data_IF_763537109225
#
_entry.id   IF_763537109225
#
_cell.length_a   1.000
_cell.length_b   1.000
_cell.length_c   1.000
_cell.angle_alpha   90.00
_cell.angle_beta   90.00
_cell.angle_gamma   90.00
#
_symmetry.space_group_name_H-M   'P 1'
#
loop_
_entity.id
_entity.type
_entity.pdbx_description
1 polymer ?
#
# COMPACT_ATOMS: atom_id res chain seq x y z
N UNK A 1 2.84 21.21 -27.79
CA UNK A 1 3.76 19.38 -28.14
C UNK A 1 3.82 18.67 -27.81
N UNK A 2 4.25 17.59 -28.80
CA UNK A 2 3.32 16.25 -28.12
C UNK A 2 4.46 15.52 -27.30
N UNK A 3 4.16 15.78 -25.92
CA UNK A 3 5.26 15.56 -24.85
C UNK A 3 4.89 13.91 -24.82
N UNK A 4 3.95 13.01 -25.30
CA UNK A 4 3.91 11.68 -25.75
C UNK A 4 4.53 10.68 -26.36
N UNK A 5 5.12 11.61 -27.11
CA UNK A 5 5.86 11.21 -28.44
C UNK A 5 6.97 11.76 -28.63
N UNK A 6 7.90 11.98 -27.84
CA UNK A 6 8.94 12.16 -28.40
C UNK A 6 9.84 11.43 -28.91
N UNK A 7 10.97 11.29 -29.68
CA UNK A 7 11.78 11.03 -30.60
C UNK A 7 12.67 10.77 -29.81
N UNK A 8 13.99 10.21 -30.55
CA UNK A 8 15.06 9.99 -29.84
C UNK A 8 16.15 10.79 -30.43
N UNK A 9 15.68 12.11 -30.82
CA UNK A 9 16.63 13.75 -30.67
C UNK A 9 16.29 14.08 -29.40
N UNK A 10 18.09 14.38 -28.72
CA UNK A 10 18.46 15.08 -27.84
C UNK A 10 18.91 16.45 -28.12
N UNK A 11 17.93 17.03 -27.10
CA UNK A 11 18.55 18.59 -26.95
C UNK A 11 18.48 18.60 -25.72
N UNK A 12 19.23 20.13 -25.08
CA UNK A 12 19.42 20.61 -24.00
C UNK A 12 18.04 20.13 -23.11
N UNK A 13 17.03 20.09 -23.43
CA UNK A 13 15.31 20.12 -22.66
C UNK A 13 15.37 18.69 -22.95
N UNK A 14 15.82 17.75 -23.75
CA UNK A 14 14.75 16.70 -23.86
C UNK A 14 15.06 15.68 -22.51
N UNK A 15 15.87 15.93 -21.24
CA UNK A 15 15.52 15.14 -20.42
C UNK A 15 13.96 15.63 -19.31
N UNK A 16 13.93 17.31 -19.35
CA UNK A 16 12.91 18.27 -18.56
C UNK A 16 11.68 17.46 -19.68
N UNK A 17 11.58 17.13 -20.57
CA UNK A 17 10.39 17.39 -21.63
C UNK A 17 10.25 15.72 -21.13
N UNK A 18 10.96 14.69 -20.84
CA UNK A 18 11.01 13.34 -20.43
C UNK A 18 10.06 13.06 -19.18
N UNK A 19 10.82 14.22 -18.19
CA UNK A 19 10.12 14.02 -16.53
C UNK A 19 8.92 14.98 -16.51
N UNK A 20 8.90 15.70 -17.40
CA UNK A 20 7.05 16.57 -17.76
C UNK A 20 5.89 15.99 -18.11
N UNK A 21 6.37 14.83 -19.25
CA UNK A 21 5.61 13.42 -19.37
C UNK A 21 5.51 12.24 -18.68
N UNK A 22 6.16 11.58 -18.52
CA UNK A 22 6.26 10.91 -17.56
C UNK A 22 5.48 10.90 -16.10
N UNK A 23 5.64 12.19 -15.11
CA UNK A 23 5.30 13.15 -14.33
C UNK A 23 3.57 13.64 -14.70
N UNK A 24 3.19 13.29 -15.91
CA UNK A 24 1.54 13.59 -15.78
C UNK A 24 1.00 12.48 -16.54
N UNK A 25 1.71 11.90 -16.81
CA UNK A 25 1.05 10.06 -17.03
C UNK A 25 0.86 9.59 -15.46
N UNK A 26 1.80 9.82 -14.58
CA UNK A 26 2.10 9.09 -12.64
C UNK A 26 0.62 10.05 -12.40
N UNK A 27 0.79 11.19 -12.93
CA UNK A 27 -0.82 12.00 -11.72
C UNK A 27 -1.67 11.78 -12.14
N UNK A 28 -1.85 11.40 -13.38
CA UNK A 28 -3.42 10.82 -14.33
C UNK A 28 -3.20 9.14 -13.44
N UNK A 29 -2.79 8.56 -13.37
CA UNK A 29 -2.55 7.27 -13.07
C UNK A 29 -2.85 6.79 -11.61
N UNK A 30 -2.05 8.23 -10.89
CA UNK A 30 -2.32 8.02 -9.37
C UNK A 30 -3.34 8.41 -9.08
N UNK A 31 -4.02 9.72 -9.86
CA UNK A 31 -5.82 9.75 -9.34
C UNK A 31 -6.72 8.25 -9.55
N UNK A 32 -6.66 7.34 -10.61
CA UNK A 32 -7.51 6.62 -10.79
C UNK A 32 -7.23 5.66 -9.73
N UNK A 33 -6.08 5.23 -8.92
CA UNK A 33 -6.19 4.43 -7.59
C UNK A 33 -6.17 5.35 -6.30
N UNK A 34 -6.37 6.56 -5.93
CA UNK A 34 -6.96 7.35 -5.22
C UNK A 34 -8.25 7.06 -5.24
N UNK A 35 -8.90 7.89 -6.41
CA UNK A 35 -10.42 7.37 -6.44
C UNK A 35 -11.13 5.54 -6.25
N UNK A 36 -10.16 4.96 -6.23
CA UNK A 36 -10.42 3.47 -6.67
C UNK A 36 -10.94 3.40 -7.66
N UNK A 37 -11.25 4.01 -8.87
CA UNK A 37 -11.73 3.89 -10.07
C UNK A 37 -10.94 4.18 -11.13
N UNK A 38 -10.63 2.49 -12.05
CA UNK A 38 -9.95 2.63 -13.04
C UNK A 38 -10.15 3.40 -14.53
N UNK A 39 -10.71 4.82 -14.26
CA UNK A 39 -11.54 5.82 -15.18
C UNK A 39 -10.73 5.76 -16.59
N UNK A 40 -9.13 5.50 -16.05
CA UNK A 40 -8.17 5.48 -17.38
C UNK A 40 -7.23 4.48 -17.98
N UNK A 41 -8.57 3.90 -18.95
CA UNK A 41 -8.01 2.54 -19.79
C UNK A 41 -7.18 3.02 -20.46
N UNK A 42 -5.53 3.12 -20.13
CA UNK A 42 -4.59 3.45 -20.74
C UNK A 42 -4.29 1.80 -20.73
N UNK A 43 -4.70 0.74 -21.03
CA UNK A 43 -4.25 -0.31 -22.01
C UNK A 43 -3.53 -0.38 -22.45
N UNK A 44 -3.33 0.55 -23.55
CA UNK A 44 -2.01 0.15 -24.51
C UNK A 44 -1.21 1.61 -24.28
N UNK A 45 -0.42 1.16 -24.14
CA UNK A 45 0.98 1.94 -23.69
C UNK A 45 1.37 2.09 -25.36
N UNK A 46 1.55 1.54 -26.16
CA UNK A 46 2.19 1.71 -28.12
C UNK A 46 1.73 3.41 -28.36
N UNK A 47 1.33 3.56 -27.84
CA UNK A 47 0.89 5.06 -28.26
C UNK A 47 1.88 6.17 -27.78
N UNK A 48 2.74 5.82 -26.68
CA UNK A 48 3.59 6.42 -25.89
C UNK A 48 4.93 6.10 -26.45
N UNK A 49 5.47 6.77 -27.24
CA UNK A 49 7.00 6.77 -27.83
C UNK A 49 7.89 7.21 -26.70
N UNK A 50 7.79 8.03 -26.10
CA UNK A 50 8.57 9.31 -25.00
C UNK A 50 9.44 7.88 -24.27
N UNK A 51 10.69 8.04 -24.53
CA UNK A 51 11.40 7.76 -23.86
C UNK A 51 11.80 7.84 -21.96
N UNK A 52 11.91 6.76 -21.30
CA UNK A 52 11.89 6.68 -19.61
C UNK A 52 13.05 8.23 -19.81
N UNK A 53 12.77 8.88 -18.33
CA UNK A 53 13.80 10.02 -17.68
C UNK A 53 14.85 9.11 -17.03
N UNK A 54 15.98 9.46 -17.14
CA UNK A 54 17.10 9.05 -16.58
C UNK A 54 17.42 9.60 -15.53
N UNK A 55 17.99 8.98 -13.75
CA UNK A 55 19.26 9.61 -13.21
C UNK A 55 20.41 8.33 -13.34
N UNK A 56 21.36 8.89 -13.49
CA UNK A 56 22.81 8.27 -13.35
C UNK A 56 23.22 7.41 -12.30
N UNK A 57 22.86 8.42 -10.88
CA UNK A 57 23.37 7.40 -9.34
C UNK A 57 22.29 6.47 -9.40
N UNK A 58 21.29 6.01 -10.23
CA UNK A 58 20.22 4.68 -10.23
C UNK A 58 19.17 4.90 -11.27
N UNK A 59 19.89 4.48 -12.48
CA UNK A 59 19.18 4.24 -13.87
C UNK A 59 17.74 3.41 -13.89
N UNK A 60 17.21 2.96 -12.24
CA UNK A 60 16.13 1.91 -12.28
C UNK A 60 14.78 2.97 -11.78
N UNK A 61 15.33 3.84 -11.07
CA UNK A 61 14.48 4.14 -10.13
C UNK A 61 13.11 4.59 -10.72
N UNK A 62 13.06 5.48 -11.98
CA UNK A 62 12.06 5.62 -12.74
C UNK A 62 10.85 4.73 -13.48
N UNK A 63 12.15 3.43 -13.30
CA UNK A 63 10.95 2.34 -14.17
C UNK A 63 10.60 1.60 -13.00
N UNK A 64 11.04 1.15 -11.85
CA UNK A 64 10.82 0.71 -10.32
C UNK A 64 9.14 1.64 -9.57
N UNK A 65 9.46 2.70 -10.32
CA UNK A 65 8.76 3.61 -9.93
C UNK A 65 7.07 3.76 -10.61
N UNK A 66 7.19 3.72 -12.26
CA UNK A 66 6.13 3.69 -12.26
C UNK A 66 5.58 2.15 -12.26
N UNK A 67 6.23 1.01 -12.55
CA UNK A 67 5.75 -0.45 -12.40
C UNK A 67 5.35 -0.49 -11.01
N UNK A 68 5.70 0.03 -9.85
CA UNK A 68 4.63 -0.07 -8.20
C UNK A 68 3.36 0.95 -8.79
N UNK A 69 3.38 1.93 -9.86
CA UNK A 69 2.06 2.62 -10.01
C UNK A 69 1.27 1.52 -10.97
N UNK A 70 1.31 1.30 -11.73
CA UNK A 70 0.30 0.37 -12.70
C UNK A 70 0.52 -0.97 -12.01
N UNK A 71 1.11 -1.28 -11.61
CA UNK A 71 0.78 -2.63 -11.09
C UNK A 71 -0.34 -1.81 -9.42
N UNK A 72 -0.79 -0.92 -9.20
CA UNK A 72 -1.31 -0.17 -8.07
C UNK A 72 -2.82 0.30 -8.69
N UNK A 73 -2.85 0.48 -10.18
CA UNK A 73 -4.07 0.44 -10.76
C UNK A 73 -4.85 -0.58 -11.01
N UNK A 74 -3.74 -1.77 -11.66
CA UNK A 74 -4.22 -3.24 -12.03
C UNK A 74 -4.83 -3.60 -10.40
N UNK A 75 -4.14 -3.27 -9.75
CA UNK A 75 -4.66 -3.54 -8.49
C UNK A 75 -5.82 -3.21 -8.10
N UNK A 76 -6.65 -2.10 -8.45
CA UNK A 76 -7.63 -1.25 -8.55
C UNK A 76 -9.00 -2.15 -9.62
N UNK A 77 -8.35 -2.30 -10.37
CA UNK A 77 -9.65 -3.15 -11.59
C UNK A 77 -9.78 -4.37 -11.11
N UNK A 78 -8.44 -5.07 -9.91
CA UNK A 78 -8.46 -6.00 -9.35
C UNK A 78 -9.97 -6.76 -8.59
N UNK A 79 -10.01 -5.51 -7.94
CA UNK A 79 -10.76 -5.23 -6.52
C UNK A 79 -12.42 -5.17 -7.08
N UNK A 80 -12.26 -4.65 -8.20
CA UNK A 80 -13.96 -4.45 -8.62
C UNK A 80 -14.33 -5.64 -9.39
N UNK A 81 -13.39 -6.14 -9.81
CA UNK A 81 -13.86 -7.66 -10.20
C UNK A 81 -14.34 -8.35 -9.42
N UNK A 82 -12.92 -8.76 -8.34
CA UNK A 82 -13.37 -9.57 -7.18
C UNK A 82 -14.38 -9.24 -6.45
N UNK A 83 -15.27 -8.24 -6.38
CA UNK A 83 -16.40 -7.52 -6.09
C UNK A 83 -17.90 -7.83 -6.61
N UNK A 84 -17.05 -7.76 -7.85
CA UNK A 84 -18.84 -8.36 -8.80
C UNK A 84 -18.26 -10.01 -8.50
N UNK A 85 -17.51 -10.79 -8.69
CA UNK A 85 -17.57 -12.03 -8.40
C UNK A 85 -17.99 -12.38 -7.31
N UNK A 86 -17.68 -11.93 -6.29
CA UNK A 86 -18.40 -12.04 -5.13
C UNK A 86 -19.72 -11.92 -4.65
N UNK A 87 -20.01 -10.66 -5.51
CA UNK A 87 -22.14 -10.61 -5.65
C UNK A 87 -22.24 -11.60 -6.42
N UNK A 88 -22.16 -12.10 -7.53
CA UNK A 88 -22.36 -12.99 -8.62
C UNK A 88 -22.59 -13.98 -7.96
N UNK A 89 -21.88 -14.51 -7.11
CA UNK A 89 -21.32 -16.22 -6.66
C UNK A 89 -21.44 -16.98 -8.33
N UNK A 90 -19.87 -16.26 -8.65
CA UNK A 90 -19.59 -16.49 -9.58
C UNK A 90 -18.56 -17.51 -9.10
N UNK A 91 -17.83 -18.32 -10.10
CA UNK A 91 -16.93 -19.17 -10.09
C UNK A 91 -15.70 -18.55 -10.19
N UNK A 92 -14.69 -18.70 -8.81
CA UNK A 92 -13.78 -17.97 -8.36
C UNK A 92 -12.07 -18.29 -8.57
N UNK A 93 -11.72 -19.29 -9.66
CA UNK A 93 -10.99 -20.00 -9.66
C UNK A 93 -10.08 -18.84 -10.85
N UNK A 94 -10.50 -18.32 -11.66
CA UNK A 94 -9.91 -17.71 -12.83
C UNK A 94 -9.64 -16.02 -12.11
N UNK A 95 -10.43 -15.37 -10.35
CA UNK A 95 -10.09 -14.65 -9.70
C UNK A 95 -8.73 -14.83 -9.27
N UNK A 96 -8.95 -15.96 -8.52
CA UNK A 96 -7.89 -16.25 -7.24
C UNK A 96 -6.34 -16.67 -8.15
N UNK A 97 -6.32 -17.10 -9.61
CA UNK A 97 -5.00 -17.03 -10.28
C UNK A 97 -4.90 -15.43 -10.62
N UNK A 98 -5.45 -14.53 -11.40
CA UNK A 98 -5.01 -13.20 -11.14
C UNK A 98 -4.65 -12.69 -9.86
N UNK A 99 -5.37 -12.88 -8.41
CA UNK A 99 -5.17 -12.33 -7.46
C UNK A 99 -3.08 -13.02 -7.16
N UNK A 100 -2.82 -14.39 -7.39
CA UNK A 100 -1.82 -14.89 -6.89
C UNK A 100 -0.77 -14.06 -8.16
N UNK A 101 -1.02 -13.90 -9.71
CA UNK A 101 0.03 -13.36 -10.73
C UNK A 101 -0.12 -11.77 -9.70
N UNK A 102 -0.81 -11.10 -9.86
CA UNK A 102 -0.54 -10.11 -9.12
C UNK A 102 0.42 -9.80 -7.85
N UNK A 103 0.09 -10.61 -6.99
CA UNK A 103 1.18 -10.76 -6.05
C UNK A 103 2.71 -11.12 -6.20
N UNK A 104 2.70 -12.20 -7.31
CA UNK A 104 3.98 -12.36 -7.65
C UNK A 104 4.50 -11.05 -8.51
N UNK A 105 4.25 -10.58 -9.02
CA UNK A 105 4.71 -9.28 -9.60
C UNK A 105 4.90 -8.01 -8.68
N UNK A 106 4.00 -7.76 -7.54
CA UNK A 106 4.30 -7.28 -6.70
C UNK A 106 5.52 -7.41 -5.65
N UNK A 107 6.10 -8.79 -5.88
CA UNK A 107 7.16 -9.34 -4.99
C UNK A 107 8.32 -9.18 -5.69
N UNK A 108 8.09 -9.20 -7.24
CA UNK A 108 9.31 -8.93 -8.41
C UNK A 108 9.77 -8.18 -8.06
N UNK A 109 8.68 -6.53 -8.57
CA UNK A 109 9.11 -5.38 -8.31
C UNK A 109 9.40 -4.48 -6.57
N UNK A 110 9.30 -5.28 -5.71
CA UNK A 110 9.63 -4.64 -4.25
C UNK A 110 10.89 -5.61 -4.31
N UNK A 111 11.28 -6.67 -4.98
CA UNK A 111 12.86 -7.04 -5.08
C UNK A 111 13.35 -6.14 -5.46
N UNK A 112 13.40 -5.90 -6.33
CA UNK A 112 14.74 -5.29 -7.27
C UNK A 112 14.15 -3.64 -6.81
N UNK A 113 13.13 -3.06 -6.19
CA UNK A 113 13.28 -1.83 -5.12
C UNK A 113 14.53 -1.75 -4.15
N UNK A 114 14.26 -3.34 -3.36
CA UNK A 114 15.28 -3.39 -2.19
C UNK A 114 16.90 -3.38 -2.58
N UNK A 115 16.83 -3.96 -3.79
CA UNK A 115 18.76 -4.27 -4.31
C UNK A 115 19.11 -3.42 -5.21
N UNK A 116 18.46 -1.82 -4.18
CA UNK A 116 19.48 -0.67 -5.04
C UNK A 116 21.77 -1.03 -4.27
N UNK A 117 22.33 -0.57 -5.14
CA UNK A 117 23.17 -0.52 -4.74
C UNK A 117 23.89 0.64 -5.20
N UNK A 118 24.00 2.10 -4.41
CA UNK A 118 24.60 3.06 -4.52
C UNK A 118 25.73 3.17 -5.71
N UNK A 119 25.94 3.89 -6.54
CA UNK A 119 26.53 4.09 -7.59
C UNK A 119 27.57 5.05 -6.99
N UNK A 120 29.25 4.43 -6.63
CA UNK A 120 29.98 5.45 -6.29
C UNK A 120 30.25 5.94 -7.57
N UNK A 121 29.90 7.24 -7.53
CA UNK A 121 30.67 7.99 -9.01
C UNK A 121 30.63 9.66 -8.93
N UNK A 122 32.13 10.45 -9.09
CA UNK A 122 32.27 11.51 -9.02
C UNK A 122 31.73 12.20 -10.36
N UNK A 123 31.36 13.53 -10.21
CA UNK A 123 31.53 14.15 -11.46
C UNK A 123 30.51 15.76 -11.14
N UNK A 124 30.93 17.02 -11.18
CA UNK A 124 30.24 18.36 -10.64
C UNK A 124 28.72 18.28 -11.76
N UNK A 125 27.59 18.48 -10.99
CA UNK A 125 26.51 19.31 -10.49
C UNK A 125 25.97 18.76 -9.91
N UNK A 126 25.54 19.09 -8.41
CA UNK A 126 24.98 18.59 -6.93
C UNK A 126 24.58 17.50 -7.38
N UNK A 127 25.27 15.92 -7.33
CA UNK A 127 24.78 14.77 -6.78
C UNK A 127 23.60 14.76 -6.15
N UNK A 128 23.86 15.73 -4.91
CA UNK A 128 22.60 15.52 -3.58
C UNK A 128 21.25 15.21 -4.08
N UNK A 129 21.11 15.93 -4.92
CA UNK A 129 19.42 16.29 -5.11
C UNK A 129 19.14 15.09 -6.09
N UNK A 130 19.43 14.31 -7.59
CA UNK A 130 18.90 13.60 -8.20
C UNK A 130 19.28 12.21 -7.36
N UNK A 131 20.67 12.08 -6.35
CA UNK A 131 20.19 10.85 -5.64
C UNK A 131 19.44 10.56 -4.96
N UNK A 132 19.15 11.92 -3.72
CA UNK A 132 18.21 12.09 -3.08
C UNK A 132 16.86 11.60 -3.23
N UNK A 133 16.21 12.39 -5.01
CA UNK A 133 15.28 12.22 -5.84
C UNK A 133 14.55 10.04 -5.96
N UNK A 134 15.95 9.66 -6.51
CA UNK A 134 15.86 8.06 -6.59
C UNK A 134 15.37 7.39 -5.50
N UNK A 135 15.88 8.20 -4.23
CA UNK A 135 15.96 7.13 -3.10
C UNK A 135 14.65 7.18 -2.64
N UNK A 136 13.86 8.95 -2.82
CA UNK A 136 12.67 8.68 -2.97
C UNK A 136 11.47 8.07 -3.40
N UNK A 137 11.99 7.83 -4.83
CA UNK A 137 11.28 7.49 -5.53
C UNK A 137 11.45 5.83 -5.14
N UNK A 138 12.41 5.21 -4.87
CA UNK A 138 12.38 3.95 -4.48
C UNK A 138 11.66 3.10 -3.16
N UNK A 139 11.65 4.58 -2.18
CA UNK A 139 10.98 4.59 -1.02
C UNK A 139 9.21 4.16 -1.11
N UNK A 140 9.05 5.34 -1.91
CA UNK A 140 7.69 5.68 -2.64
C UNK A 140 6.81 4.40 -3.47
N UNK A 141 7.68 3.83 -4.08
CA UNK A 141 7.22 2.30 -4.94
C UNK A 141 7.21 1.54 -3.85
N UNK A 142 8.19 1.17 -3.12
CA UNK A 142 7.84 -0.04 -1.59
C UNK A 142 6.43 0.52 -1.00
N UNK A 143 6.25 2.04 -0.23
CA UNK A 143 5.11 2.15 -0.22
C UNK A 143 3.67 1.73 -0.97
N UNK A 144 3.95 1.92 -1.91
CA UNK A 144 2.71 1.62 -2.92
C UNK A 144 2.37 -0.02 -3.19
N UNK A 145 3.84 -0.60 -2.94
CA UNK A 145 3.71 -2.08 -3.88
C UNK A 145 2.97 -2.51 -2.32
N UNK A 146 3.57 -2.40 -0.83
CA UNK A 146 2.62 -2.51 0.59
C UNK A 146 1.59 -2.21 0.64
N UNK A 147 1.09 -1.13 -0.03
CA UNK A 147 -0.78 -0.85 0.07
C UNK A 147 -1.52 -1.62 -1.28
N UNK A 148 -0.12 -2.05 -2.19
CA UNK A 148 -1.43 -3.08 -3.34
C UNK A 148 -1.09 -4.05 -2.63
N UNK A 149 -0.49 -5.19 -2.08
CA UNK A 149 -0.34 -6.33 -0.93
C UNK A 149 -2.02 -5.84 -0.02
N UNK A 150 -2.26 -4.97 0.84
CA UNK A 150 -2.63 -4.97 2.02
C UNK A 150 -4.18 -4.86 0.93
N UNK A 151 -4.22 -3.93 -0.22
CA UNK A 151 -5.41 -4.06 -1.22
C UNK A 151 -6.03 -5.45 -1.51
N UNK A 152 -4.77 -6.41 -1.99
CA UNK A 152 -5.03 -7.36 -2.51
C UNK A 152 -5.76 -8.69 -1.24
N UNK A 153 -5.06 -8.43 -0.39
CA UNK A 153 -4.95 -9.74 0.84
C UNK A 153 -6.08 -9.02 1.93
N UNK A 154 -6.61 -8.15 2.43
CA UNK A 154 -7.16 -7.36 3.50
C UNK A 154 -8.73 -7.92 3.92
N UNK A 155 -9.78 -8.32 2.56
CA UNK A 155 -10.62 -8.98 2.52
C UNK A 155 -10.70 -10.10 2.86
N UNK A 156 -9.11 -10.97 2.63
CA UNK A 156 -9.17 -12.48 3.06
C UNK A 156 -8.76 -12.64 4.59
N UNK A 157 -7.76 -11.43 5.22
CA UNK A 157 -7.46 -11.27 6.00
C UNK A 157 -8.36 -11.12 7.42
N UNK A 158 -9.36 -9.80 6.96
CA UNK A 158 -9.83 -9.41 8.40
C UNK A 158 -11.66 -9.14 7.85
N UNK A 159 -12.37 -9.82 6.94
CA UNK A 159 -13.60 -10.06 6.59
C UNK A 159 -14.51 -10.27 8.18
N UNK A 160 -13.85 -10.77 9.22
CA UNK A 160 -14.75 -10.98 10.15
C UNK A 160 -14.62 -10.12 11.39
N UNK A 161 -13.86 -8.60 10.70
CA UNK A 161 -13.47 -8.04 11.64
C UNK A 161 -14.60 -6.60 11.77
N UNK A 162 -15.08 -6.58 12.89
CA UNK A 162 -16.23 -5.66 12.61
C UNK A 162 -15.85 -3.82 12.62
N UNK A 163 -14.52 -3.84 12.63
CA UNK A 163 -14.46 -2.20 11.90
C UNK A 163 -14.54 -1.64 10.62
N UNK A 164 -15.07 -2.76 9.71
CA UNK A 164 -15.27 -2.42 8.41
C UNK A 164 -17.00 -1.96 8.21
N UNK A 165 -17.24 -2.29 9.29
CA UNK A 165 -18.98 -1.25 9.16
C UNK A 165 -18.90 -0.04 9.18
N UNK A 166 -17.82 0.84 9.30
CA UNK A 166 -18.31 2.45 9.31
C UNK A 166 -17.37 2.79 8.11
N UNK A 167 -17.99 2.96 6.89
CA UNK A 167 -17.16 3.86 5.33
C UNK A 167 -16.19 3.74 5.37
N UNK A 168 -15.15 3.74 6.09
CA UNK A 168 -13.46 3.78 5.98
C UNK A 168 -13.00 2.74 4.30
N UNK A 169 -13.89 1.58 4.36
CA UNK A 169 -13.39 0.44 3.19
C UNK A 169 -14.71 0.11 2.34
N UNK A 170 -14.14 0.84 0.89
CA UNK A 170 -15.52 0.27 -0.05
C UNK A 170 -16.08 -1.06 -0.11
N UNK A 171 -15.94 -1.81 0.91
CA UNK A 171 -16.81 -3.01 0.43
C UNK A 171 -17.29 -3.28 1.36
N UNK A 172 -18.90 -2.89 0.84
CA UNK A 172 -20.00 -3.20 1.44
C UNK A 172 -20.29 -4.88 1.95
N UNK A 173 -19.84 -5.16 3.35
CA UNK A 173 -20.49 -6.13 4.24
C UNK A 173 -22.29 -6.68 3.87
N UNK A 174 -22.55 -7.39 2.94
CA UNK A 174 -23.65 -7.54 3.27
C UNK A 174 -24.33 -8.40 4.66
N UNK A 175 -25.13 -7.47 5.42
CA UNK A 175 -25.29 -7.45 6.47
C UNK A 175 -26.09 -9.00 7.04
N UNK A 176 -25.08 -10.36 7.62
CA UNK A 176 -25.16 -11.59 7.95
C UNK A 176 -24.64 -11.51 9.16
N UNK A 177 -24.93 -10.44 10.23
CA UNK A 177 -24.76 -10.61 11.67
C UNK A 177 -26.28 -10.82 12.39
N UNK A 178 -27.19 -11.48 11.68
CA UNK A 178 -28.04 -11.50 12.37
C UNK A 178 -28.42 -12.90 12.68
N UNK A 179 -27.30 -13.52 13.41
CA UNK A 179 -27.91 -15.11 14.14
C UNK A 179 -26.89 -14.88 15.18
N UNK A 180 -27.49 -14.12 16.28
CA UNK A 180 -27.01 -14.75 17.77
C UNK A 180 -26.80 -16.53 17.46
N UNK A 181 -25.63 -16.60 18.76
CA UNK A 181 -25.53 -17.94 19.16
C UNK A 181 -26.42 -18.58 19.47
N UNK A 182 -26.21 -19.75 18.32
CA UNK A 182 -27.17 -20.89 19.51
C UNK A 182 -26.00 -22.49 18.89
N UNK A 183 -25.57 -22.71 19.46
CA UNK A 183 -24.88 -23.97 19.51
C UNK A 183 -26.36 -25.17 19.52
N UNK A 184 -25.84 -25.81 18.21
CA UNK A 184 -26.20 -26.94 17.96
C UNK A 184 -26.29 -27.43 16.48
N UNK A 185 -25.79 -28.76 16.08
CA UNK A 185 -26.10 -29.78 15.16
C UNK A 185 -25.88 -29.36 14.21
N UNK A 186 -24.98 -30.16 13.57
CA UNK A 186 -24.64 -30.95 11.98
C UNK A 186 -25.77 -30.78 11.28
N UNK A 187 -25.60 -29.75 10.39
CA UNK A 187 -26.39 -30.56 8.60
C UNK A 187 -26.21 -28.99 7.77
N UNK A 188 -25.84 -30.09 6.30
CA UNK A 188 -25.81 -28.79 5.48
C UNK A 188 -24.64 -27.68 4.83
N UNK A 189 -23.51 -27.60 5.09
CA UNK A 189 -22.89 -27.25 4.09
C UNK A 189 -22.58 -27.51 3.02
N UNK A 190 -23.49 -26.67 2.06
CA UNK A 190 -24.13 -26.61 0.49
C UNK A 190 -22.19 -27.24 0.04
N UNK A 191 -22.39 -28.45 -0.82
CA UNK A 191 -20.95 -28.93 -1.46
C UNK A 191 -20.34 -27.75 -2.57
N UNK A 192 -20.53 -26.73 -2.32
CA UNK A 192 -20.02 -25.88 -3.24
C UNK A 192 -18.99 -25.12 -2.77
N UNK A 193 -19.17 -24.76 -1.14
CA UNK A 193 -17.63 -24.45 -0.14
C UNK A 193 -16.73 -24.76 -0.45
N UNK A 194 -16.77 -25.82 -1.10
CA UNK A 194 -16.11 -27.24 -0.52
C UNK A 194 -14.95 -27.08 -1.45
N UNK A 195 -15.09 -26.56 -2.87
CA UNK A 195 -14.64 -26.78 -4.59
C UNK A 195 -13.81 -25.67 -4.51
N UNK A 196 -13.62 -24.29 -3.94
CA UNK A 196 -13.08 -23.59 -4.53
C UNK A 196 -12.19 -22.71 -3.08
N UNK A 197 -11.27 -23.27 -3.27
CA UNK A 197 -9.78 -22.82 -1.89
C UNK A 197 -9.40 -21.73 -2.21
N UNK A 198 -8.84 -20.57 -1.46
CA UNK A 198 -8.96 -19.63 -1.79
C UNK A 198 -7.99 -19.40 -2.27
N UNK A 199 -7.23 -18.05 -2.92
CA UNK A 199 -5.52 -18.21 -3.53
C UNK A 199 -4.59 -17.96 -2.47
N UNK A 200 -5.25 -17.65 -1.23
CA UNK A 200 -4.56 -17.25 0.04
C UNK A 200 -5.18 -17.88 1.50
N UNK A 201 -4.52 -17.87 2.34
CA UNK A 201 -5.21 -18.91 3.25
C UNK A 201 -5.52 -17.64 4.25
N UNK A 202 -6.51 -16.93 5.49
CA UNK A 202 -6.83 -16.42 6.20
C UNK A 202 -5.55 -15.99 7.07
N UNK A 203 -4.76 -17.34 7.32
CA UNK A 203 -3.46 -16.15 8.58
C UNK A 203 -2.43 -16.01 7.47
N UNK A 204 -2.27 -16.79 6.28
CA UNK A 204 -1.04 -15.80 5.28
C UNK A 204 -1.34 -14.72 5.33
N UNK A 205 -2.51 -14.40 4.29
CA UNK A 205 -3.29 -13.05 4.15
C UNK A 205 -2.93 -12.12 5.00
N UNK A 206 -3.35 -12.28 6.55
CA UNK A 206 -3.24 -11.32 8.07
C UNK A 206 -1.63 -11.26 7.82
N UNK A 207 -0.78 -12.33 7.44
CA UNK A 207 0.80 -12.08 8.08
C UNK A 207 1.28 -10.93 7.28
N UNK A 208 0.60 -11.34 5.51
CA UNK A 208 0.91 -10.05 4.07
C UNK A 208 0.89 -9.02 4.61
N UNK A 209 -0.77 -8.55 5.02
CA UNK A 209 -1.37 -7.47 5.66
C UNK A 209 -0.35 -6.51 6.34
N UNK A 210 -0.14 -7.55 7.40
CA UNK A 210 0.84 -6.87 8.46
C UNK A 210 1.81 -6.80 8.50
N UNK A 211 3.24 -7.43 7.61
CA UNK A 211 4.28 -7.36 7.33
C UNK A 211 3.97 -5.98 6.41
N UNK A 212 3.30 -6.01 5.49
CA UNK A 212 2.66 -4.73 4.09
C UNK A 212 2.73 -3.00 5.11
N UNK A 213 1.71 -3.33 6.38
CA UNK A 213 1.51 -2.11 7.18
C UNK A 213 2.89 -2.17 7.73
N UNK A 214 3.63 -2.86 8.37
CA UNK A 214 5.07 -2.39 9.27
C UNK A 214 5.78 -1.93 8.51
N UNK A 215 5.65 -1.97 6.96
CA UNK A 215 7.30 -2.14 5.85
C UNK A 215 6.71 -0.59 5.91
N UNK A 216 5.16 0.00 5.81
CA UNK A 216 4.92 0.49 5.17
C UNK A 216 5.35 1.85 6.04
N UNK A 217 5.03 1.80 7.18
CA UNK A 217 5.51 2.46 8.49
C UNK A 217 6.88 2.96 8.46
N UNK A 218 7.91 2.19 8.48
CA UNK A 218 9.26 2.45 8.40
C UNK A 218 9.57 2.66 7.12
N UNK A 219 9.04 2.87 6.34
CA UNK A 219 9.50 3.70 4.67
C UNK A 219 9.28 4.84 4.84
N UNK A 220 7.89 5.27 5.40
CA UNK A 220 7.50 6.72 6.01
C UNK A 220 8.83 7.50 6.77
N UNK A 221 8.81 6.49 7.65
CA UNK A 221 10.11 6.85 8.74
C UNK A 221 11.52 7.05 8.20
N UNK A 222 11.43 6.58 6.94
CA UNK A 222 13.18 6.34 6.32
C UNK A 222 13.29 7.54 4.92
N UNK A 223 11.85 8.95 4.65
CA UNK A 223 11.74 9.52 3.41
C UNK A 223 12.51 10.74 3.98
N UNK A 224 13.77 11.08 3.11
CA UNK A 224 14.77 12.26 3.04
C UNK A 224 13.98 13.27 3.73
N UNK A 225 14.69 14.03 4.58
CA UNK A 225 14.17 15.78 4.64
C UNK A 225 14.82 16.62 3.53
N UNK A 226 14.02 17.62 2.83
CA UNK A 226 14.61 18.02 1.95
C UNK A 226 15.45 19.14 2.48
N UNK A 227 17.09 19.21 1.89
CA UNK A 227 17.73 20.09 2.55
C UNK A 227 17.24 21.29 1.52
N UNK A 228 17.17 22.22 2.86
CA UNK A 228 16.84 23.95 2.93
C UNK A 228 17.81 24.54 2.90
N UNK A 229 18.44 25.21 2.14
CA UNK A 229 19.86 26.49 1.88
C UNK A 229 19.78 27.43 3.47
N UNK A 230 18.56 27.46 3.99
CA UNK A 230 18.41 28.37 5.21
C UNK A 230 18.34 27.44 6.56
N UNK A 231 18.67 26.51 6.88
CA UNK A 231 18.81 25.89 7.71
C UNK A 231 17.28 25.42 8.67
N UNK A 232 15.81 25.61 7.70
CA UNK A 232 14.64 25.52 8.36
C UNK A 232 14.06 24.03 8.36
N UNK A 233 14.06 23.64 9.10
CA UNK A 233 13.42 21.95 9.07
C UNK A 233 12.45 22.10 8.18
N UNK A 234 12.35 21.45 6.80
CA UNK A 234 11.45 21.47 6.20
C UNK A 234 10.94 19.99 6.31
N UNK A 235 9.38 20.04 6.02
CA UNK A 235 8.92 18.83 6.14
C UNK A 235 9.45 17.61 5.37
N UNK A 236 9.41 16.18 5.79
CA UNK A 236 9.65 14.79 4.66
C UNK A 236 9.11 15.44 3.59
N UNK A 237 10.02 14.55 2.18
CA UNK A 237 9.57 15.05 1.09
C UNK A 237 7.95 14.14 1.24
N UNK A 238 7.20 15.13 0.66
CA UNK A 238 5.48 14.64 0.61
C UNK A 238 5.53 13.71 -0.38
N UNK A 239 4.22 11.97 0.47
CA UNK A 239 4.42 11.62 0.17
C UNK A 239 2.77 11.47 -1.01
N UNK A 240 2.94 11.26 -1.99
CA UNK A 240 1.46 10.86 -3.06
C UNK A 240 0.83 9.51 -2.27
N UNK A 241 1.21 9.23 -1.27
CA UNK A 241 0.43 7.97 -0.36
C UNK A 241 0.15 8.23 0.90
N UNK A 242 -0.04 9.07 1.38
CA UNK A 242 -0.89 9.32 2.57
C UNK A 242 -2.02 8.64 2.87
N UNK A 243 -2.84 8.56 1.93
CA UNK A 243 -3.91 7.29 2.08
C UNK A 243 -2.97 5.47 2.50
N UNK A 244 -1.67 5.53 1.92
CA UNK A 244 -1.04 4.24 2.29
C UNK A 244 -0.94 4.33 3.83
N UNK A 245 -0.84 5.44 4.12
CA UNK A 245 -0.59 5.39 6.26
C UNK A 245 -1.83 5.38 6.57
N UNK A 246 -2.87 5.66 6.48
CA UNK A 246 -4.57 5.36 6.91
C UNK A 246 -4.40 4.00 6.45
N UNK A 247 -4.52 3.48 5.31
CA UNK A 247 -4.80 1.64 5.00
C UNK A 247 -4.27 1.06 6.13
N UNK A 248 -2.36 1.26 6.44
CA UNK A 248 -1.50 0.89 7.07
C UNK A 248 -1.90 0.78 8.40
N UNK A 249 -2.26 1.94 8.60
CA UNK A 249 -2.93 2.16 10.42
C UNK A 249 -4.27 1.29 10.54
N UNK A 250 -4.75 1.00 10.06
CA UNK A 250 -6.22 0.23 10.01
C UNK A 250 -5.91 -1.12 10.11
N UNK A 251 -4.90 -1.60 9.65
CA UNK A 251 -4.43 -3.04 9.19
C UNK A 251 -3.25 -3.22 10.72
N UNK A 252 -2.84 -2.21 11.00
CA UNK A 252 -2.18 -2.75 12.46
C UNK A 252 -3.48 -2.59 13.87
N UNK A 253 -4.10 -2.23 13.81
CA UNK A 253 -5.64 -1.36 14.74
C UNK A 253 -6.40 -2.80 14.61
N UNK A 254 -6.66 -3.32 13.47
CA UNK A 254 -7.30 -4.56 13.07
C UNK A 254 -6.83 -6.14 14.02
N UNK A 255 -5.11 -5.91 12.99
CA UNK A 255 -4.80 -7.02 13.78
C UNK A 255 -5.11 -7.02 15.40
N UNK A 256 -4.40 -5.73 16.15
CA UNK A 256 -4.67 -5.61 17.57
C UNK A 256 -5.91 -6.01 17.85
N UNK A 257 -7.04 -5.62 17.62
CA UNK A 257 -8.42 -5.90 17.99
C UNK A 257 -8.78 -7.58 17.78
N UNK A 258 -7.92 -7.95 16.63
CA UNK A 258 -8.00 -9.83 16.72
C UNK A 258 -7.37 -10.33 17.98
N UNK A 259 -5.82 -10.05 17.78
CA UNK A 259 -5.73 -10.58 19.12
C UNK A 259 -6.26 -9.94 20.05
N UNK A 260 -6.54 -9.05 20.65
CA UNK A 260 -7.22 -8.89 21.85
C UNK A 260 -8.11 -10.10 22.01
N UNK A 261 -9.32 -9.72 21.34
CA UNK A 261 -10.61 -10.44 20.82
C UNK A 261 -10.18 -12.23 21.48
N UNK A 262 -9.46 -12.89 20.82
CA UNK A 262 -8.32 -14.16 21.09
C UNK A 262 -8.28 -14.38 22.56
N UNK A 263 -7.27 -13.06 23.13
CA UNK A 263 -7.09 -13.56 24.49
C UNK A 263 -8.39 -13.40 25.67
N UNK A 264 -9.49 -12.61 25.26
CA UNK A 264 -10.68 -12.88 25.77
C UNK A 264 -11.25 -14.30 26.16
N UNK A 265 -10.83 -15.23 25.28
CA UNK A 265 -11.38 -16.87 24.87
C UNK A 265 -10.18 -17.86 25.79
N UNK A 266 -10.12 -17.73 27.08
CA UNK A 266 -9.40 -18.35 28.59
C UNK A 266 -8.63 -19.62 28.14
N UNK A 267 -9.16 -20.54 27.05
CA UNK A 267 -9.03 -21.60 26.53
C UNK A 267 -7.53 -22.24 26.37
N UNK A 268 -6.36 -22.56 27.35
CA UNK A 268 -5.41 -23.00 26.52
C UNK A 268 -3.90 -22.27 25.76
N UNK A 269 -3.75 -21.03 26.67
CA UNK A 269 -2.39 -20.63 26.03
C UNK A 269 -1.56 -20.04 27.23
N UNK A 270 -0.80 -20.44 27.68
CA UNK A 270 0.43 -19.79 28.61
C UNK A 270 1.62 -19.14 27.69
N UNK A 271 2.01 -19.87 26.68
CA UNK A 271 2.84 -19.85 25.92
C UNK A 271 2.90 -19.18 25.27
N UNK A 272 1.70 -19.04 24.01
CA UNK A 272 1.16 -18.24 23.26
C UNK A 272 1.33 -16.77 23.81
N UNK A 273 0.96 -16.57 25.03
CA UNK A 273 1.15 -14.80 25.64
C UNK A 273 2.36 -14.38 25.51
N UNK A 274 3.29 -14.50 25.43
CA UNK A 274 5.03 -13.79 25.01
C UNK A 274 4.84 -13.11 23.60
N UNK A 275 4.60 -14.27 22.72
CA UNK A 275 4.94 -13.83 21.22
C UNK A 275 3.32 -13.30 20.78
N UNK A 276 2.54 -13.34 21.81
CA UNK A 276 1.10 -11.90 21.60
C UNK A 276 1.24 -10.57 21.72
N UNK A 277 2.18 -10.77 23.17
CA UNK A 277 2.60 -9.56 23.64
C UNK A 277 3.54 -8.78 23.06
N UNK A 278 4.71 -9.47 22.46
CA UNK A 278 5.26 -8.71 21.27
C UNK A 278 5.14 -8.40 20.13
N UNK A 279 4.06 -9.26 19.78
CA UNK A 279 3.03 -8.95 18.56
C UNK A 279 2.61 -7.21 18.75
N UNK A 280 1.75 -7.48 19.73
CA UNK A 280 1.25 -6.36 20.31
C UNK A 280 1.87 -4.70 20.27
N UNK A 281 2.97 -5.12 20.48
CA UNK A 281 4.40 -4.07 20.99
C UNK A 281 5.01 -3.74 19.40
N UNK A 282 5.03 -4.63 18.90
CA UNK A 282 5.43 -4.10 17.50
C UNK A 282 4.42 -3.21 16.58
N UNK A 283 2.74 -3.77 17.02
CA UNK A 283 1.61 -3.24 16.06
C UNK A 283 1.65 -1.61 16.87
N UNK A 284 1.83 -1.28 17.90
CA UNK A 284 1.65 -0.25 18.51
C UNK A 284 3.12 0.59 18.12
N UNK A 285 3.89 0.47 18.06
CA UNK A 285 5.47 0.84 17.79
C UNK A 285 5.20 1.35 16.12
N UNK A 286 4.48 0.37 15.14
CA UNK A 286 4.51 0.74 13.71
C UNK A 286 3.31 2.11 13.88
N UNK A 287 2.47 1.74 14.59
CA UNK A 287 1.47 3.24 14.46
C UNK A 287 1.80 4.65 14.97
N UNK A 288 3.10 4.35 15.89
CA UNK A 288 3.64 5.40 16.70
C UNK A 288 4.75 6.12 15.61
N UNK A 289 5.25 5.24 14.88
CA UNK A 289 5.84 5.70 13.17
C UNK A 289 4.65 6.30 12.17
N UNK A 290 3.89 5.85 12.74
CA UNK A 290 3.02 6.04 10.94
C UNK A 290 2.22 7.49 11.78
N UNK A 291 1.98 8.03 12.89
CA UNK A 291 1.82 8.77 13.79
C UNK A 291 2.58 10.16 13.63
N UNK A 292 4.32 9.59 13.77
CA UNK A 292 5.29 10.59 13.72
C UNK A 292 4.61 11.00 12.22
N UNK A 293 5.42 10.11 11.66
CA UNK A 293 5.28 10.63 10.18
C UNK A 293 4.49 11.87 9.36
N UNK A 294 3.25 11.27 10.06
CA UNK A 294 2.35 12.20 9.26
C UNK A 294 2.40 13.74 10.59
N UNK A 295 2.39 13.40 11.13
CA UNK A 295 2.67 14.95 12.28
C UNK A 295 3.76 15.65 11.56
N UNK A 296 4.79 15.01 11.12
CA UNK A 296 5.86 15.65 10.54
C UNK A 296 5.21 16.43 8.93
N UNK A 297 4.53 15.77 8.07
CA UNK A 297 3.64 16.14 6.95
C UNK A 297 2.82 16.97 6.97
N UNK A 298 1.93 17.12 8.65
CA UNK A 298 0.71 17.77 8.77
C UNK A 298 1.11 19.04 8.99
N UNK A 299 2.84 19.59 9.47
CA UNK A 299 3.57 20.63 9.06
C UNK A 299 3.66 21.65 8.40
N UNK A 300 3.31 21.28 7.21
CA UNK A 300 3.51 21.66 5.45
C UNK A 300 2.19 22.10 4.99
N UNK A 301 1.39 20.75 5.46
CA UNK A 301 -0.04 20.16 4.79
C UNK A 301 -1.25 20.14 5.52
N UNK A 302 -1.78 21.52 6.00
CA UNK A 302 -2.78 21.02 6.95
C UNK A 302 -3.73 20.33 7.05
N UNK A 303 -4.10 20.07 5.55
CA UNK A 303 -5.48 18.79 5.35
C UNK A 303 -4.68 17.33 5.34
N UNK A 304 -3.26 17.27 6.19
CA UNK A 304 -2.93 15.78 6.86
C UNK A 304 -3.70 15.84 8.08
N UNK A 305 -3.51 16.73 9.03
CA UNK A 305 -3.95 17.17 10.47
C UNK A 305 -5.27 16.17 10.30
N UNK A 306 -5.96 16.31 9.94
CA UNK A 306 -7.71 15.57 9.65
C UNK A 306 -7.31 14.01 9.90
N UNK A 307 -6.34 13.53 8.60
CA UNK A 307 -6.24 12.17 8.72
C UNK A 307 -5.42 11.68 10.17
N UNK A 308 -4.04 12.42 10.60
CA UNK A 308 -3.54 11.91 11.41
C UNK A 308 -4.30 12.26 12.73
N UNK A 309 -5.01 12.61 12.85
CA UNK A 309 -5.92 12.98 14.52
C UNK A 309 -6.88 11.40 14.29
N UNK A 310 -7.53 11.36 13.49
CA UNK A 310 -8.05 10.03 13.43
C UNK A 310 -8.02 8.89 13.64
N UNK A 311 -6.35 9.24 13.38
CA UNK A 311 -5.64 7.57 13.28
C UNK A 311 -5.16 7.90 15.23
N UNK A 312 -4.93 9.13 15.43
CA UNK A 312 -4.55 8.88 16.85
C UNK A 312 -5.67 9.10 18.19
N UNK A 313 -6.56 9.19 17.40
CA UNK A 313 -7.98 8.53 18.33
C UNK A 313 -8.13 7.28 18.42
N UNK A 314 -7.57 6.64 17.33
CA UNK A 314 -8.00 5.05 17.45
C UNK A 314 -7.06 4.31 17.87
N UNK A 315 -5.92 4.96 17.83
CA UNK A 315 -4.68 4.76 18.80
C UNK A 315 -4.35 4.93 20.36
N UNK A 316 -5.07 5.92 20.57
CA UNK A 316 -5.28 6.11 22.19
C UNK A 316 -6.77 5.22 22.73
N UNK A 317 -7.18 4.88 22.01
CA UNK A 317 -8.54 4.10 22.49
C UNK A 317 -8.33 2.59 22.27
N UNK A 318 -7.30 2.06 21.41
CA UNK A 318 -6.40 0.76 21.40
C UNK A 318 -5.44 0.44 22.21
N UNK A 319 -4.79 1.59 23.11
CA UNK A 319 -3.14 1.73 23.74
C UNK A 319 -3.80 2.39 24.58
N UNK A 320 -4.65 2.37 26.11
CA UNK A 320 -4.92 3.17 27.03
C UNK A 320 -3.93 3.43 28.19
N UNK A 321 -3.56 4.29 28.52
CA UNK A 321 -2.43 4.87 29.19
C UNK A 321 -2.27 4.06 30.34
#
# INVERSE_FOLDING_TARGET
MSLHRLGLENDGFSEAKRRAWWMTYFCAHLCSVVRQSACLNIDDDSQFTTPYPRFECDPEAWLIFLDALRIGVASVKFTSSYNEQLNSHAEMSSINEQMKLLDSWVLQVSHRAENHVPVSGSVELDPAYESATAQVMRRLSRIRLSSTRIRLHRFQAFSDTPLFSANHCDLKTTNSFNTSANISNETNIAPYDILQSPAFTYDQSTEICVSSALTIARQLQRLPFPSTSNGITSPRAMPTCTCCAMQASYVLLMQFYKLHAARAQPILFGDLSQDTERTVDELRHGLEDIISSMNNFATAFEAIAGMRDEIEIAFRIAFPG
#
